data_IF_381477274803
#
_entry.id   IF_381477274803
#
_cell.length_a   1.000
_cell.length_b   1.000
_cell.length_c   1.000
_cell.angle_alpha   90.00
_cell.angle_beta   90.00
_cell.angle_gamma   90.00
#
_symmetry.space_group_name_H-M   'P 1'
#
loop_
_entity.id
_entity.type
_entity.pdbx_description
1 polymer ?
#
# COMPACT_ATOMS: atom_id res chain seq x y z
N UNK A 1 14.81 13.20 -67.86
CA UNK A 1 13.73 13.49 -66.47
C UNK A 1 14.44 12.16 -65.71
N UNK A 2 15.28 12.84 -64.40
CA UNK A 2 15.52 11.94 -63.16
C UNK A 2 14.16 11.48 -62.69
N UNK A 3 14.02 10.24 -61.96
CA UNK A 3 13.07 9.84 -61.10
C UNK A 3 14.08 9.75 -59.71
N UNK A 4 13.49 10.54 -59.15
CA UNK A 4 13.80 10.81 -57.65
C UNK A 4 12.94 9.80 -56.78
N UNK A 5 13.21 8.19 -56.34
CA UNK A 5 12.49 7.53 -55.89
C UNK A 5 12.35 8.15 -54.30
N UNK A 6 11.53 9.00 -53.56
CA UNK A 6 11.78 9.20 -52.35
C UNK A 6 11.35 7.61 -51.14
N UNK A 7 12.46 7.00 -51.08
CA UNK A 7 12.19 6.10 -49.84
C UNK A 7 11.69 6.49 -48.79
N UNK A 8 10.40 6.14 -48.35
CA UNK A 8 9.92 6.48 -47.22
C UNK A 8 10.29 5.48 -46.20
N UNK A 9 11.09 5.82 -44.82
CA UNK A 9 11.92 5.47 -43.97
C UNK A 9 10.13 4.78 -43.06
N UNK A 10 9.73 4.07 -42.85
CA UNK A 10 8.66 3.86 -41.37
C UNK A 10 9.53 3.20 -40.59
N UNK A 11 9.46 4.33 -39.16
CA UNK A 11 9.92 4.09 -38.37
C UNK A 11 9.08 3.40 -37.29
N UNK A 12 9.73 1.64 -37.00
CA UNK A 12 8.69 0.75 -36.50
C UNK A 12 8.99 1.40 -34.88
N UNK A 13 7.70 2.09 -34.43
CA UNK A 13 7.54 2.34 -33.18
C UNK A 13 7.55 0.81 -32.44
N UNK A 14 8.37 0.21 -31.90
CA UNK A 14 8.45 -1.16 -30.94
C UNK A 14 7.78 -0.45 -29.47
N UNK A 15 6.30 -1.37 -29.55
CA UNK A 15 6.36 -0.88 -27.61
C UNK A 15 7.18 -1.16 -26.76
N UNK A 16 7.55 -0.60 -25.75
CA UNK A 16 8.26 -0.49 -24.83
C UNK A 16 7.35 -1.32 -24.08
N UNK A 17 7.71 -2.95 -24.07
CA UNK A 17 7.27 -4.00 -22.64
C UNK A 17 7.48 -3.09 -21.26
N UNK A 18 6.80 -2.10 -21.15
CA UNK A 18 6.63 -2.11 -19.17
C UNK A 18 7.24 -3.76 -18.59
N UNK A 19 8.41 -2.88 -17.89
CA UNK A 19 8.70 -4.32 -16.78
C UNK A 19 8.14 -3.95 -15.89
N UNK A 20 7.17 -4.86 -15.04
CA UNK A 20 6.56 -4.75 -13.78
C UNK A 20 8.16 -5.23 -13.03
N UNK A 21 8.36 -3.86 -12.41
CA UNK A 21 9.60 -3.99 -11.54
C UNK A 21 9.42 -3.59 -10.27
N UNK A 22 8.58 -2.97 -9.85
CA UNK A 22 8.33 -2.12 -8.59
C UNK A 22 7.22 -3.26 -7.79
N UNK A 23 7.68 -4.64 -7.79
CA UNK A 23 6.82 -5.33 -6.43
C UNK A 23 7.30 -5.01 -5.12
N UNK A 24 6.62 -5.03 -3.86
CA UNK A 24 7.21 -5.35 -2.88
C UNK A 24 7.77 -6.73 -2.84
N UNK A 25 8.57 -7.20 -3.03
CA UNK A 25 9.42 -8.94 -3.24
C UNK A 25 8.17 -9.55 -3.59
N UNK A 26 7.46 -9.34 -4.24
CA UNK A 26 6.09 -9.96 -4.29
C UNK A 26 4.97 -10.44 -3.27
N UNK A 27 4.93 -9.23 -2.79
CA UNK A 27 3.93 -9.93 -1.22
C UNK A 27 2.56 -9.31 -1.80
N UNK A 28 1.73 -10.66 -2.10
CA UNK A 28 0.39 -10.33 -2.21
C UNK A 28 -0.80 -11.04 -1.40
N UNK A 29 -2.02 -10.14 -1.12
CA UNK A 29 -3.18 -10.75 -0.56
C UNK A 29 -3.24 -12.33 -0.91
N UNK A 30 -2.93 -13.30 -0.71
CA UNK A 30 -3.31 -14.82 -1.22
C UNK A 30 -5.06 -14.78 -1.67
N UNK A 31 -4.96 -15.41 -2.86
CA UNK A 31 -6.17 -15.30 -3.77
C UNK A 31 -6.93 -16.75 -4.40
N UNK A 32 -8.28 -17.24 -3.89
CA UNK A 32 -8.85 -18.63 -4.89
C UNK A 32 -9.26 -17.94 -5.77
N UNK A 33 -9.97 -16.81 -6.40
CA UNK A 33 -10.29 -16.12 -7.44
C UNK A 33 -9.59 -15.72 -8.47
N UNK A 34 -9.72 -15.27 -9.89
CA UNK A 34 -9.21 -14.37 -10.75
C UNK A 34 -8.82 -12.75 -9.79
N UNK A 35 -10.53 -12.23 -9.22
CA UNK A 35 -10.45 -10.90 -8.69
C UNK A 35 -10.56 -11.16 -7.37
N UNK A 36 -10.71 -9.97 -6.20
CA UNK A 36 -11.17 -10.10 -4.76
C UNK A 36 -11.34 -8.81 -4.72
N UNK A 37 -12.08 -8.76 -3.54
CA UNK A 37 -12.46 -7.73 -2.58
C UNK A 37 -12.20 -7.23 -1.35
N UNK A 38 -11.01 -6.16 -1.06
CA UNK A 38 -10.40 -6.24 0.29
C UNK A 38 -10.95 -5.20 0.76
N UNK A 39 -11.41 -5.40 2.29
CA UNK A 39 -12.21 -4.46 3.00
C UNK A 39 -10.62 -3.11 3.14
N UNK A 40 -10.67 -2.54 3.38
CA UNK A 40 -10.39 -0.97 3.84
C UNK A 40 -11.35 -0.23 5.31
N UNK A 41 -10.80 -0.84 6.28
CA UNK A 41 -11.77 0.10 7.46
C UNK A 41 -11.52 1.59 7.48
N UNK A 42 -12.06 2.53 7.01
CA UNK A 42 -11.57 3.61 7.52
C UNK A 42 -12.41 4.84 8.77
N UNK A 43 -10.89 4.50 9.35
CA UNK A 43 -11.07 5.44 10.53
C UNK A 43 -10.26 6.78 10.68
N UNK A 44 -10.71 7.21 9.27
CA UNK A 44 -9.96 8.73 9.45
C UNK A 44 -11.04 9.87 9.67
N UNK A 45 -10.65 10.82 10.24
CA UNK A 45 -11.35 12.42 10.37
C UNK A 45 -11.85 12.45 9.31
N UNK A 46 -13.30 13.01 9.35
CA UNK A 46 -13.90 14.16 7.83
C UNK A 46 -13.04 14.58 7.11
N UNK A 47 -11.92 15.77 7.50
CA UNK A 47 -10.82 16.32 6.40
C UNK A 47 -10.00 15.33 5.60
N UNK A 48 -10.29 13.81 5.78
CA UNK A 48 -9.32 12.83 5.04
C UNK A 48 -10.34 12.09 3.96
N UNK A 49 -11.40 12.08 4.39
CA UNK A 49 -12.54 11.16 3.78
C UNK A 49 -12.32 11.44 2.64
N UNK A 50 -12.54 12.31 1.68
CA UNK A 50 -12.40 12.96 0.35
C UNK A 50 -11.06 11.75 -0.15
N UNK A 51 -10.09 11.95 0.58
CA UNK A 51 -8.71 11.55 -0.41
C UNK A 51 -8.65 9.68 -0.36
N UNK A 52 -9.23 8.85 0.94
CA UNK A 52 -9.17 7.90 1.21
C UNK A 52 -10.45 7.47 0.54
N UNK A 53 -11.49 8.04 -0.17
CA UNK A 53 -12.95 7.56 -0.97
C UNK A 53 -11.98 7.49 -2.30
N UNK A 54 -11.60 8.95 -2.75
CA UNK A 54 -10.49 8.93 -3.96
C UNK A 54 -9.63 7.61 -4.03
N UNK A 55 -8.60 7.49 -3.18
CA UNK A 55 -7.52 6.47 -3.96
C UNK A 55 -8.39 5.05 -3.39
N UNK A 56 -9.30 4.30 -2.81
CA UNK A 56 -9.73 3.53 -3.27
C UNK A 56 -10.55 3.28 -4.20
N UNK A 57 -11.01 4.94 -5.06
CA UNK A 57 -12.02 4.45 -6.53
C UNK A 57 -10.78 4.26 -7.33
N UNK A 58 -9.86 4.57 -7.18
CA UNK A 58 -8.62 4.76 -8.21
C UNK A 58 -7.97 3.39 -7.93
N UNK A 59 -7.34 2.69 -6.95
CA UNK A 59 -6.72 1.41 -6.96
C UNK A 59 -7.67 0.16 -7.65
N UNK A 60 -9.36 0.61 -7.20
CA UNK A 60 -10.36 -0.42 -7.58
C UNK A 60 -10.55 -0.06 -9.17
N UNK A 61 -9.39 0.42 -9.89
CA UNK A 61 -9.60 0.33 -11.67
C UNK A 61 -8.82 -0.58 -11.75
N UNK A 62 -7.86 -1.80 -10.80
CA UNK A 62 -7.07 -2.99 -11.09
C UNK A 62 -8.33 -3.82 -11.58
N UNK A 63 -8.47 -4.84 -12.60
CA UNK A 63 -8.79 -5.97 -13.14
C UNK A 63 -8.38 -7.28 -11.57
N UNK A 64 -7.30 -6.92 -10.86
CA UNK A 64 -7.21 -8.01 -9.80
C UNK A 64 -7.88 -8.04 -8.17
N UNK A 65 -7.95 -6.61 -7.69
CA UNK A 65 -8.38 -5.95 -6.30
C UNK A 65 -9.57 -5.22 -6.63
N UNK A 66 -10.37 -4.88 -5.92
CA UNK A 66 -11.31 -4.15 -5.11
C UNK A 66 -11.43 -4.47 -3.93
N UNK A 67 -10.89 -2.14 -3.89
CA UNK A 67 -11.05 -1.84 -2.46
C UNK A 67 -12.78 -1.58 -2.43
N UNK A 68 -13.11 -2.09 -0.62
CA UNK A 68 -14.36 -2.05 -0.45
C UNK A 68 -14.51 -0.87 1.05
N UNK A 69 -14.62 -0.28 1.24
CA UNK A 69 -14.61 0.72 2.13
C UNK A 69 -15.95 0.26 3.72
N UNK A 70 -15.07 0.05 4.40
CA UNK A 70 -15.98 0.07 5.85
C UNK A 70 -15.66 1.47 6.34
N UNK A 71 -16.80 2.11 6.27
CA UNK A 71 -17.01 3.57 6.97
C UNK A 71 -17.54 3.46 8.47
N UNK A 72 -18.06 1.90 8.90
CA UNK A 72 -18.28 1.73 10.26
C UNK A 72 -17.45 1.83 11.02
N UNK A 73 -15.77 2.05 10.99
CA UNK A 73 -14.65 2.27 11.91
C UNK A 73 -15.18 3.43 12.64
N UNK A 74 -15.02 2.94 14.22
CA UNK A 74 -14.50 4.28 15.20
C UNK A 74 -13.69 5.11 14.97
N UNK A 75 -13.74 6.31 14.55
CA UNK A 75 -13.18 7.08 14.67
C UNK A 75 -12.36 8.37 16.02
N UNK A 76 -12.48 7.40 16.96
CA UNK A 76 -11.88 8.15 18.22
C UNK A 76 -10.58 7.84 18.12
N UNK A 77 -9.58 8.79 18.59
CA UNK A 77 -8.13 9.40 18.97
C UNK A 77 -7.54 7.47 19.39
N UNK A 78 -8.09 6.67 20.69
CA UNK A 78 -7.43 5.56 20.46
C UNK A 78 -7.41 4.76 19.68
N UNK A 79 -8.42 4.16 19.16
CA UNK A 79 -8.40 3.50 17.46
C UNK A 79 -7.18 4.36 16.56
N UNK A 80 -7.30 5.50 16.20
CA UNK A 80 -6.16 6.32 15.40
C UNK A 80 -5.29 6.51 15.70
N UNK A 81 -4.93 6.34 17.44
CA UNK A 81 -3.16 6.39 17.51
C UNK A 81 -2.44 4.92 17.19
N UNK A 82 -3.41 3.99 17.68
CA UNK A 82 -3.02 2.55 17.46
C UNK A 82 -2.79 1.72 16.38
N UNK A 83 -3.50 2.39 15.33
CA UNK A 83 -4.07 1.71 14.07
C UNK A 83 -3.46 0.67 13.96
N UNK A 84 -3.97 -0.27 14.81
CA UNK A 84 -3.97 -1.53 15.04
C UNK A 84 -4.60 -2.24 13.49
N UNK A 85 -3.76 -3.36 12.61
CA UNK A 85 -4.06 -4.09 11.97
C UNK A 85 -4.49 -5.17 12.34
N UNK A 86 -5.72 -5.31 11.30
CA UNK A 86 -6.98 -5.82 11.21
C UNK A 86 -6.70 -7.68 10.36
N UNK A 87 -7.10 -8.90 10.67
CA UNK A 87 -6.83 -10.32 10.07
C UNK A 87 -7.78 -9.83 8.96
N UNK A 88 -6.88 -10.27 7.41
CA UNK A 88 -7.70 -10.29 6.60
C UNK A 88 -8.32 -9.22 5.80
N UNK A 89 -7.47 -7.55 6.30
CA UNK A 89 -8.04 -6.81 6.02
C UNK A 89 -6.98 -5.18 6.50
N UNK A 90 -7.51 -4.13 5.55
CA UNK A 90 -6.45 -3.22 5.47
C UNK A 90 -7.51 -1.91 6.71
N UNK A 91 -6.56 -1.37 7.29
CA UNK A 91 -7.04 -0.41 8.40
C UNK A 91 -6.25 1.23 7.89
N UNK A 92 -7.27 2.13 7.39
CA UNK A 92 -6.36 3.34 7.71
C UNK A 92 -6.61 4.52 8.57
N UNK A 93 -6.09 4.98 9.23
CA UNK A 93 -5.69 6.09 10.33
C UNK A 93 -5.07 6.90 9.94
N UNK A 94 -5.43 9.17 10.30
CA UNK A 94 -4.36 9.85 10.51
C UNK A 94 -4.92 10.16 12.14
N UNK A 95 -3.83 10.71 12.34
CA UNK A 95 -3.42 11.42 13.32
C UNK A 95 -2.65 12.25 13.96
N UNK A 96 -2.60 13.41 14.45
CA UNK A 96 -1.24 14.18 14.97
C UNK A 96 -0.59 13.15 15.37
N UNK A 97 0.26 12.15 14.96
CA UNK A 97 1.56 11.36 15.43
C UNK A 97 2.63 12.14 16.04
N UNK A 98 3.28 13.65 15.64
CA UNK A 98 4.11 14.56 15.77
C UNK A 98 5.06 14.69 14.95
N UNK A 99 6.06 15.30 15.19
CA UNK A 99 7.19 15.35 14.22
C UNK A 99 8.19 14.21 14.34
N UNK A 100 7.27 13.11 13.63
CA UNK A 100 8.55 11.71 13.46
C UNK A 100 9.22 11.80 12.33
N UNK A 101 9.06 12.68 11.73
CA UNK A 101 9.94 12.87 10.44
C UNK A 101 8.72 12.56 9.35
N UNK A 102 7.86 11.73 9.22
CA UNK A 102 7.13 11.09 7.99
C UNK A 102 5.70 11.54 7.86
N UNK A 103 5.64 11.65 6.42
CA UNK A 103 3.90 12.09 6.33
C UNK A 103 2.67 10.51 6.40
N UNK A 104 3.11 9.68 6.15
CA UNK A 104 2.51 8.28 5.55
C UNK A 104 3.07 7.29 5.93
N UNK A 105 2.96 5.98 6.45
CA UNK A 105 3.29 5.10 6.81
C UNK A 105 2.47 3.95 6.59
N UNK A 106 2.73 3.15 5.78
CA UNK A 106 2.35 1.72 5.17
C UNK A 106 2.82 0.37 6.08
N UNK A 107 2.08 -0.56 7.11
CA UNK A 107 2.91 -1.43 7.40
C UNK A 107 1.81 -3.14 6.89
N UNK A 108 2.41 -4.15 6.44
CA UNK A 108 2.52 -5.63 6.14
C UNK A 108 2.55 -6.05 7.13
N UNK A 109 1.36 -7.84 7.30
CA UNK A 109 1.86 -8.43 8.15
C UNK A 109 2.04 -9.85 7.64
N UNK A 110 3.00 -10.85 7.14
CA UNK A 110 3.24 -12.02 6.30
C UNK A 110 2.75 -12.84 6.90
N UNK A 111 1.93 -14.19 6.24
CA UNK A 111 1.98 -15.52 6.63
C UNK A 111 3.42 -16.12 6.61
N UNK A 112 3.98 -17.74 6.94
CA UNK A 112 4.97 -18.21 6.30
C UNK A 112 5.11 -18.51 5.24
N UNK A 113 4.28 -18.19 4.35
CA UNK A 113 4.66 -18.48 2.41
C UNK A 113 4.38 -17.14 2.00
N UNK A 114 4.67 -15.76 2.54
CA UNK A 114 4.89 -14.61 3.04
C UNK A 114 3.32 -13.89 1.74
N UNK A 115 2.33 -14.62 1.66
CA UNK A 115 0.78 -13.76 1.52
C UNK A 115 1.06 -13.33 3.05
N UNK A 116 0.16 -11.65 2.71
CA UNK A 116 -0.21 -10.32 3.11
C UNK A 116 -1.06 -11.01 3.92
N UNK A 117 -1.51 -11.11 5.70
CA UNK A 117 -2.55 -11.02 6.40
C UNK A 117 -3.34 -9.52 6.82
N UNK A 118 -2.21 -9.06 6.90
CA UNK A 118 -3.00 -7.67 7.33
C UNK A 118 -2.70 -6.35 6.80
N UNK A 119 -3.26 -5.49 6.84
CA UNK A 119 -2.09 -3.92 6.77
C UNK A 119 -2.80 -2.80 7.11
N UNK A 120 -1.92 -1.83 7.55
CA UNK A 120 -2.32 -0.67 8.43
C UNK A 120 -1.63 0.59 7.31
N UNK A 121 -2.57 1.64 7.40
CA UNK A 121 -2.08 3.26 6.88
C UNK A 121 -1.99 3.98 7.94
N UNK A 122 -1.30 4.64 8.69
CA UNK A 122 -1.22 6.32 9.12
C UNK A 122 -0.54 7.21 8.27
N UNK A 123 -1.76 8.45 8.79
CA UNK A 123 -1.48 9.75 7.73
C UNK A 123 -1.06 10.25 8.96
N UNK A 124 0.29 11.29 9.05
CA UNK A 124 0.62 12.01 9.97
C UNK A 124 -0.40 13.99 9.86
N UNK A 125 -1.13 14.40 10.58
CA UNK A 125 -2.18 15.31 10.79
C UNK A 125 -0.79 16.48 11.16
N UNK A 126 0.32 16.28 12.06
CA UNK A 126 1.59 16.76 12.33
C UNK A 126 1.80 17.80 10.95
N UNK A 127 2.39 16.89 9.59
CA UNK A 127 2.77 17.78 9.05
C UNK A 127 1.90 18.51 8.02
N UNK A 128 1.14 17.78 7.98
CA UNK A 128 -0.07 18.74 6.99
C UNK A 128 -0.79 19.62 7.73
N UNK A 129 -0.32 20.24 8.75
CA UNK A 129 -0.86 21.71 9.26
C UNK A 129 0.21 22.96 8.72
N UNK A 130 0.79 22.44 7.80
CA UNK A 130 2.40 23.10 7.02
C UNK A 130 1.63 23.13 5.89
N UNK A 131 1.06 24.85 5.16
CA UNK A 131 0.50 24.81 4.09
C UNK A 131 1.44 24.06 2.47
N UNK A 132 2.82 23.67 3.15
CA UNK A 132 3.30 23.44 1.81
C UNK A 132 2.82 21.80 1.67
N UNK A 133 2.34 21.28 2.39
CA UNK A 133 1.67 20.36 2.55
C UNK A 133 0.29 19.95 1.84
N UNK A 134 -0.17 20.92 0.65
CA UNK A 134 -1.26 20.59 0.72
C UNK A 134 -2.34 19.34 0.37
N UNK A 135 -3.43 19.60 -0.72
CA UNK A 135 -4.19 18.64 -1.00
C UNK A 135 -3.60 17.63 -1.67
N UNK A 136 -2.56 18.10 -2.81
CA UNK A 136 -2.23 17.19 -3.88
C UNK A 136 -1.15 16.08 -2.78
N UNK A 137 -0.26 17.04 -1.75
CA UNK A 137 -0.25 15.62 -1.01
C UNK A 137 -0.92 14.92 -0.54
N UNK A 138 -1.74 15.43 0.36
CA UNK A 138 -2.60 14.80 0.89
C UNK A 138 -3.18 13.39 0.43
N UNK A 139 -3.73 13.44 -0.95
CA UNK A 139 -4.44 12.65 -2.33
C UNK A 139 -2.65 11.69 -2.34
N UNK A 140 -1.68 12.21 -2.30
CA UNK A 140 -1.07 11.24 -2.93
C UNK A 140 -0.28 10.54 -2.04
N UNK A 141 -0.04 10.87 -0.78
CA UNK A 141 0.20 9.89 0.26
C UNK A 141 -0.39 8.84 0.57
N UNK A 142 -1.91 9.24 0.56
CA UNK A 142 -3.04 8.26 1.12
C UNK A 142 -3.05 7.61 -0.25
N UNK A 143 -2.53 7.32 -1.55
CA UNK A 143 -3.11 6.75 -2.89
C UNK A 143 -1.57 5.88 -2.48
N UNK A 144 -0.02 6.54 -2.31
CA UNK A 144 0.71 5.75 -1.95
C UNK A 144 0.88 4.58 -0.76
N UNK A 145 0.82 4.96 0.44
CA UNK A 145 0.62 4.27 1.63
C UNK A 145 -0.25 3.09 1.31
N UNK A 146 -1.39 2.78 0.59
CA UNK A 146 -2.88 1.97 -0.09
C UNK A 146 -1.84 1.26 -1.09
N UNK A 147 -1.02 1.26 -2.20
CA UNK A 147 -0.35 0.59 -2.64
C UNK A 147 0.32 -0.16 -2.02
N UNK A 148 1.51 0.46 -1.03
CA UNK A 148 2.03 -0.56 -0.49
C UNK A 148 1.56 -1.72 0.19
N UNK A 149 0.60 -1.46 1.18
CA UNK A 149 -0.91 -2.19 1.42
C UNK A 149 -1.00 -2.96 0.27
N UNK A 150 -0.98 -3.17 -0.89
CA UNK A 150 -1.49 -4.39 -1.95
C UNK A 150 -0.29 -4.85 -2.97
N UNK A 151 0.73 -4.33 -2.02
CA UNK A 151 1.95 -5.79 -2.55
C UNK A 151 2.97 -4.12 -3.55
N UNK A 152 2.62 -2.99 -3.80
CA UNK A 152 3.53 -2.33 -4.23
C UNK A 152 4.47 -1.80 -3.82
N UNK A 153 5.91 -1.40 -4.34
CA UNK A 153 7.45 -0.75 -3.94
C UNK A 153 6.98 0.48 -4.73
N UNK A 154 7.98 1.38 -4.73
CA UNK A 154 8.04 2.64 -5.52
C UNK A 154 8.62 2.16 -7.22
N UNK A 155 7.81 2.99 -7.94
CA UNK A 155 8.71 2.78 -9.49
C UNK A 155 10.04 3.70 -9.36
N UNK A 156 10.05 4.68 -8.71
CA UNK A 156 10.98 5.81 -8.78
C UNK A 156 11.20 6.44 -7.39
N UNK A 157 12.47 6.03 -6.38
CA UNK A 157 12.96 6.26 -5.75
C UNK A 157 14.03 7.59 -5.34
N UNK A 158 14.33 8.34 -6.98
CA UNK A 158 15.14 9.49 -6.80
C UNK A 158 14.53 10.39 -7.78
N UNK A 159 14.59 11.51 -6.48
CA UNK A 159 13.82 13.00 -6.61
C UNK A 159 14.41 13.84 -7.96
N UNK A 160 15.67 13.45 -8.54
CA UNK A 160 16.37 14.19 -9.66
C UNK A 160 15.84 13.39 -10.98
N UNK A 161 15.09 11.99 -10.87
CA UNK A 161 14.67 12.07 -12.52
C UNK A 161 13.24 12.06 -13.14
N UNK A 162 12.73 11.91 -14.06
CA UNK A 162 11.62 12.50 -14.73
C UNK A 162 10.78 11.68 -13.58
N UNK A 163 9.37 12.47 -13.08
CA UNK A 163 8.23 11.62 -12.86
C UNK A 163 7.64 10.69 -13.94
N UNK A 164 7.05 9.45 -13.77
CA UNK A 164 6.34 8.59 -14.14
C UNK A 164 4.86 9.03 -13.92
N UNK A 165 4.72 9.91 -13.26
CA UNK A 165 3.39 10.48 -13.26
C UNK A 165 2.65 9.84 -11.94
N UNK A 166 3.24 8.64 -11.17
CA UNK A 166 2.74 8.05 -10.08
C UNK A 166 2.68 8.12 -8.59
N UNK A 167 1.94 8.20 -8.03
CA UNK A 167 1.49 8.22 -6.45
C UNK A 167 2.66 7.32 -5.87
N UNK A 168 2.99 6.57 -6.80
CA UNK A 168 4.05 4.89 -6.55
C UNK A 168 5.53 5.94 -6.73
N UNK A 169 5.52 7.13 -7.08
CA UNK A 169 6.87 7.50 -7.30
C UNK A 169 7.34 8.61 -6.09
N UNK A 170 8.74 8.72 -5.62
CA UNK A 170 9.11 9.75 -5.01
C UNK A 170 9.83 10.74 -5.32
N UNK A 171 8.48 12.30 -5.63
CA UNK A 171 8.68 13.31 -6.30
C UNK A 171 8.08 14.17 -5.57
N UNK A 172 8.09 15.64 -5.80
CA UNK A 172 8.29 17.10 -5.62
C UNK A 172 8.13 18.07 -6.88
N UNK A 173 6.48 18.69 -7.42
CA UNK A 173 5.52 18.41 -6.62
C UNK A 173 4.94 16.87 -6.74
N UNK A 174 3.98 16.33 -5.83
CA UNK A 174 3.38 14.81 -5.70
C UNK A 174 2.78 14.59 -6.97
N UNK A 175 2.52 13.52 -6.70
CA UNK A 175 1.34 12.92 -8.19
C UNK A 175 0.20 12.06 -7.24
N UNK A 176 -1.16 12.48 -7.47
CA UNK A 176 -1.90 11.77 -6.66
C UNK A 176 -2.87 10.67 -7.20
N UNK A 177 -2.41 10.01 -7.89
CA UNK A 177 -3.15 8.72 -8.58
C UNK A 177 -2.08 7.68 -9.12
N UNK A 178 -2.25 6.51 -9.08
CA UNK A 178 -1.18 5.21 -9.81
C UNK A 178 -1.88 5.60 -11.28
N UNK A 179 -0.97 5.25 -12.10
CA UNK A 179 -0.46 5.17 -13.46
C UNK A 179 -0.77 3.81 -13.92
N UNK A 180 -0.84 3.18 -15.11
CA UNK A 180 -0.96 2.39 -15.69
C UNK A 180 0.22 1.18 -15.59
N UNK A 181 1.23 1.83 -15.41
CA UNK A 181 2.48 0.71 -14.76
C UNK A 181 1.96 0.30 -13.46
N UNK A 182 1.24 0.97 -12.65
CA UNK A 182 1.22 0.30 -10.93
C UNK A 182 0.21 -1.16 -11.65
N UNK A 183 -0.67 -0.72 -12.43
CA UNK A 183 -1.57 -1.95 -12.26
C UNK A 183 -1.32 -2.77 -12.98
N UNK A 184 0.08 -2.53 -14.06
CA UNK A 184 0.73 -3.57 -14.71
C UNK A 184 1.59 -4.36 -13.71
N UNK A 185 2.27 -3.90 -12.68
CA UNK A 185 2.65 -4.28 -11.59
C UNK A 185 1.19 -5.35 -10.72
N UNK A 186 0.38 -4.79 -10.70
CA UNK A 186 -1.13 -5.72 -9.51
C UNK A 186 -1.02 -6.91 -10.21
N UNK A 187 -1.42 -6.67 -11.81
CA UNK A 187 -1.64 -7.77 -12.87
C UNK A 187 -0.39 -9.16 -12.90
N UNK A 188 0.85 -8.55 -12.49
CA UNK A 188 2.03 -9.59 -12.43
C UNK A 188 2.18 -10.58 -11.01
N UNK A 189 2.05 -9.60 -10.02
CA UNK A 189 1.72 -10.02 -8.73
C UNK A 189 0.84 -11.09 -8.06
N UNK A 190 -0.92 -9.91 -8.63
CA UNK A 190 -1.63 -11.28 -8.37
C UNK A 190 -2.17 -12.28 -9.89
N UNK A 191 -1.11 -12.42 -10.40
CA UNK A 191 -0.92 -13.28 -12.14
C UNK A 191 -1.22 -14.84 -11.70
N UNK A 192 -1.26 -15.19 -10.77
CA UNK A 192 -1.52 -16.58 -10.47
C UNK A 192 -2.78 -16.70 -9.26
N UNK A 193 -2.92 -18.30 -8.64
CA UNK A 193 -4.10 -18.28 -7.96
C UNK A 193 -2.83 -19.07 -6.83
N UNK A 194 -3.71 -18.68 -5.54
CA UNK A 194 -3.60 -19.33 -4.23
C UNK A 194 -4.50 -20.68 -3.94
N UNK A 195 -4.08 -21.10 -2.98
CA UNK A 195 -4.79 -22.18 -2.23
C UNK A 195 -5.90 -22.12 -1.34
N UNK A 196 -5.55 -20.46 -0.99
CA UNK A 196 -6.72 -19.79 0.04
C UNK A 196 -6.83 -18.56 0.02
N UNK A 197 -7.53 -18.03 0.92
CA UNK A 197 -7.55 -16.35 1.01
C UNK A 197 -7.24 -16.12 2.20
N UNK A 198 -6.35 -14.95 1.70
CA UNK A 198 -5.30 -14.86 2.93
C UNK A 198 -6.54 -12.74 3.66
N UNK A 199 -7.41 -12.60 2.68
CA UNK A 199 -8.04 -11.65 3.25
C UNK A 199 -10.12 -11.89 3.92
N UNK A 200 -9.71 -11.23 4.39
CA UNK A 200 -11.50 -10.98 5.01
C UNK A 200 -12.55 -10.97 3.65
N UNK A 201 -13.70 -11.82 3.19
CA UNK A 201 -14.48 -11.66 2.02
C UNK A 201 -15.35 -10.21 2.90
N UNK A 202 -16.00 -9.71 1.44
CA UNK A 202 -16.90 -8.62 2.55
C UNK A 202 -17.98 -9.66 2.77
N UNK A 203 -18.62 -9.71 3.44
CA UNK A 203 -19.80 -10.37 4.49
C UNK A 203 -19.53 -12.02 5.35
N UNK A 204 -17.98 -12.27 5.12
CA UNK A 204 -17.43 -13.03 6.46
C UNK A 204 -17.38 -12.72 7.33
N UNK A 205 -17.64 -13.17 8.75
CA UNK A 205 -17.12 -12.41 9.87
C UNK A 205 -15.99 -12.57 10.72
N UNK A 206 -15.17 -11.89 10.75
CA UNK A 206 -13.85 -11.67 11.37
C UNK A 206 -13.22 -12.74 12.56
N UNK A 207 -14.34 -13.04 13.45
CA UNK A 207 -14.54 -14.02 14.39
C UNK A 207 -14.73 -15.42 13.73
N UNK A 208 -15.10 -15.42 13.07
CA UNK A 208 -15.70 -17.13 12.23
C UNK A 208 -14.25 -17.58 11.85
N UNK A 209 -13.59 -16.79 11.37
CA UNK A 209 -11.61 -17.81 11.12
C UNK A 209 -11.44 -17.89 12.53
N UNK A 210 -11.73 -18.35 13.69
CA UNK A 210 -11.26 -19.09 14.51
C UNK A 210 -10.78 -20.60 14.25
N UNK A 211 -9.22 -20.36 14.66
CA UNK A 211 -8.25 -21.20 14.26
C UNK A 211 -8.67 -22.42 14.83
N UNK A 212 -8.76 -23.93 14.40
CA UNK A 212 -8.61 -24.74 14.83
C UNK A 212 -7.70 -25.63 15.24
N UNK A 213 -6.83 -25.00 16.18
CA UNK A 213 -5.75 -25.10 16.53
C UNK A 213 -5.88 -26.28 18.06
N UNK A 214 -5.71 -27.54 18.46
CA UNK A 214 -5.73 -28.34 19.53
C UNK A 214 -5.50 -27.14 20.83
N UNK A 215 -6.63 -27.31 21.56
CA UNK A 215 -6.48 -26.97 23.38
C UNK A 215 -5.04 -27.33 23.33
N UNK A 216 -3.85 -26.09 23.61
CA UNK A 216 -2.68 -25.23 24.22
C UNK A 216 -1.60 -25.15 22.91
N UNK A 217 -2.42 -25.03 21.95
CA UNK A 217 -1.75 -24.88 20.78
C UNK A 217 -2.01 -23.13 20.25
N UNK A 218 -1.92 -22.08 21.41
CA UNK A 218 -2.88 -21.16 20.67
C UNK A 218 -2.66 -20.69 19.15
N UNK A 219 -4.02 -20.35 18.67
CA UNK A 219 -3.65 -19.32 17.20
C UNK A 219 -2.42 -18.34 17.96
N UNK A 220 -1.70 -18.35 16.99
CA UNK A 220 -0.46 -17.13 17.26
C UNK A 220 -1.46 -15.88 17.09
N UNK A 221 -2.21 -15.64 17.86
CA UNK A 221 -2.55 -14.00 18.16
C UNK A 221 -1.37 -13.47 18.02
N UNK A 222 -1.09 -12.81 16.44
CA UNK A 222 -0.21 -12.06 15.99
C UNK A 222 -0.40 -10.85 16.71
N UNK A 223 0.41 -10.50 17.36
CA UNK A 223 0.85 -9.33 18.45
C UNK A 223 -0.14 -7.88 17.40
N UNK A 224 -1.66 -7.81 18.01
CA UNK A 224 -2.30 -6.54 18.25
C UNK A 224 -1.61 -5.76 18.93
N UNK A 225 -0.96 -4.90 18.25
CA UNK A 225 -0.10 -3.79 19.32
C UNK A 225 0.41 -3.48 20.25
N UNK A 226 1.76 -3.93 20.73
CA UNK A 226 2.27 -2.83 21.46
C UNK A 226 3.67 -2.54 20.79
N UNK A 227 4.19 -1.26 21.36
CA UNK A 227 4.87 0.09 20.56
C UNK A 227 6.58 -1.33 20.90
N UNK A 228 6.87 -2.23 20.06
CA UNK A 228 8.07 -2.76 19.44
C UNK A 228 8.45 -2.30 18.39
N UNK A 229 8.56 -1.08 17.87
CA UNK A 229 9.16 -0.37 17.10
C UNK A 229 9.23 -0.51 15.13
N UNK A 230 9.40 -0.72 14.49
CA UNK A 230 9.66 -0.94 13.03
C UNK A 230 10.48 -2.04 12.99
N UNK A 231 11.03 -2.36 13.93
CA UNK A 231 12.08 -3.75 13.77
C UNK A 231 13.60 -2.52 13.23
N UNK A 232 14.33 -3.64 12.32
CA UNK A 232 15.38 -3.12 11.77
C UNK A 232 15.57 -2.79 10.15
N UNK A 233 15.94 -0.99 10.08
CA UNK A 233 16.08 -0.98 9.26
C UNK A 233 16.38 -1.40 7.65
N UNK A 234 15.60 -1.59 6.28
CA UNK A 234 16.00 -2.82 5.63
C UNK A 234 16.64 -1.63 4.32
N UNK A 235 17.19 -0.67 4.43
CA UNK A 235 17.49 0.58 3.79
C UNK A 235 16.60 1.54 3.16
N UNK A 236 17.20 2.85 3.44
CA UNK A 236 16.93 3.96 2.86
C UNK A 236 17.20 4.93 1.49
N UNK A 237 16.46 5.51 0.98
CA UNK A 237 16.57 5.70 -0.53
C UNK A 237 15.62 7.09 -0.61
N UNK A 238 16.27 8.36 -1.09
CA UNK A 238 15.77 9.96 -0.27
C UNK A 238 14.99 9.56 0.26
N UNK A 239 13.66 9.73 0.27
CA UNK A 239 12.83 9.84 1.80
C UNK A 239 11.65 8.26 1.65
N UNK A 240 12.34 7.86 1.12
CA UNK A 240 11.65 6.26 1.52
C UNK A 240 12.03 5.18 2.25
N UNK A 241 11.96 4.64 3.49
CA UNK A 241 12.54 3.43 3.58
C UNK A 241 11.61 2.31 4.26
N UNK A 242 12.00 0.90 4.06
CA UNK A 242 11.58 0.07 4.65
C UNK A 242 12.22 -0.25 6.21
N UNK A 243 11.24 -1.03 6.78
CA UNK A 243 11.74 -1.55 8.12
C UNK A 243 11.12 -3.05 8.16
N UNK A 244 12.20 -4.04 8.54
CA UNK A 244 11.61 -5.42 9.03
C UNK A 244 11.46 -5.52 10.77
N UNK A 245 10.46 -6.49 11.14
CA UNK A 245 10.24 -6.41 12.59
C UNK A 245 9.95 -7.58 11.99
N UNK A 246 10.74 -9.29 13.16
CA UNK A 246 10.18 -10.69 13.04
C UNK A 246 9.84 -10.96 14.40
N UNK A 247 8.14 -11.60 14.33
CA UNK A 247 8.25 -11.66 15.99
C UNK A 247 8.41 -13.06 16.21
N UNK A 248 8.41 -13.26 17.46
CA UNK A 248 9.29 -14.47 17.97
C UNK A 248 8.30 -15.88 17.25
N UNK A 249 6.84 -15.91 16.57
CA UNK A 249 6.34 -16.66 16.09
C UNK A 249 6.14 -16.85 14.55
N UNK A 250 7.88 -16.10 14.34
CA UNK A 250 7.85 -15.83 12.78
C UNK A 250 6.76 -15.12 11.94
N UNK A 251 5.89 -14.24 12.53
CA UNK A 251 5.33 -13.28 11.91
C UNK A 251 6.17 -12.28 11.52
N UNK A 252 6.40 -12.35 9.89
CA UNK A 252 6.99 -10.69 9.48
C UNK A 252 6.11 -9.52 9.28
N UNK A 253 6.41 -8.31 10.03
CA UNK A 253 5.99 -7.17 9.85
C UNK A 253 7.13 -6.33 9.33
N UNK A 254 6.65 -6.15 7.83
CA UNK A 254 6.86 -4.81 6.77
C UNK A 254 6.36 -3.85 6.82
N UNK A 255 7.06 -2.34 7.09
CA UNK A 255 6.59 -0.86 7.11
C UNK A 255 7.16 -0.34 6.01
N UNK A 256 6.75 0.28 5.44
CA UNK A 256 7.13 0.88 4.28
C UNK A 256 7.08 2.70 5.19
N UNK A 257 7.98 3.98 4.95
CA UNK A 257 7.48 5.22 5.28
C UNK A 257 8.39 6.16 4.41
N UNK A 258 6.91 6.79 4.48
CA UNK A 258 7.43 8.10 3.32
C UNK A 258 8.02 9.53 4.58
N UNK A 259 9.09 9.68 4.55
CA UNK A 259 9.54 10.72 4.65
C UNK A 259 9.08 12.13 4.58
N UNK A 260 8.95 12.91 5.62
CA UNK A 260 9.02 14.43 5.40
C UNK A 260 9.87 14.95 4.43
N UNK A 261 9.97 16.24 3.39
CA UNK A 261 11.20 16.37 2.77
C UNK A 261 12.19 17.52 3.78
N UNK A 262 13.13 17.17 3.95
CA UNK A 262 14.23 17.43 4.73
C UNK A 262 14.72 16.45 6.26
N UNK A 263 13.67 15.30 6.24
CA UNK A 263 14.32 14.55 7.16
C UNK A 263 15.27 13.33 6.54
#
# INVERSE_FOLDING_TARGET
MKRIITAILGTLLLPSVSVADHSWNDYHWARTSASFNLILVNNTTPDWQPYVVQAISDWSLSPMVVLVEDSSGANNTKVRRRCSSIEGQLRICNLAYGNTGWLGIAGISLDGNGHITTGYTKLNDTYFSDPYYDEAWKQSVTCQEIGHNLGLDHQDEDFNNQSLFSCMDYQNPPFEYPNTHDFEQLTSIYGHLDSYNSYAGAGENPDARACNAPPGKGCNKAGSNNDVGWGMSMGRRGNAEKFLRIDRNGVRHLTHVTWAIGF
#
